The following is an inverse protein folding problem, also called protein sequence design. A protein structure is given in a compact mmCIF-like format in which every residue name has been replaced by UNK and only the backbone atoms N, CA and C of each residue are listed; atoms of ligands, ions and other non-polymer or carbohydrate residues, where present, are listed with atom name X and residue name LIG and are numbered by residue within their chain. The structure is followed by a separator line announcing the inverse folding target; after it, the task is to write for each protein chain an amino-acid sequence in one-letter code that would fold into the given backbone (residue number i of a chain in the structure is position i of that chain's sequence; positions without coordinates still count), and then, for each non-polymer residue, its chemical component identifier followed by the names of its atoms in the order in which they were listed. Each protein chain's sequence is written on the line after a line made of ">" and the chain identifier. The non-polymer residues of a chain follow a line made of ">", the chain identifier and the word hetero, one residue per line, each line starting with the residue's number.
data_IF_574068053827
#
_entry.id   IF_574068053827
#
_cell.length_a   1.000
_cell.length_b   1.000
_cell.length_c   1.000
_cell.angle_alpha   90.00
_cell.angle_beta   90.00
_cell.angle_gamma   90.00
#
_symmetry.space_group_name_H-M   'P 1'
#
loop_
_entity.id
_entity.type
_entity.pdbx_description
1 polymer ?
#
# COMPACT_ATOMS: atom_id res chain seq x y z
N UNK A 1 -4.27 -25.71 -0.72
CA UNK A 1 -5.16 -25.17 -0.20
C UNK A 1 -6.48 -24.69 -1.02
N UNK A 2 -7.67 -25.20 -0.56
CA UNK A 2 -8.81 -24.68 -1.78
C UNK A 2 -9.20 -23.25 -1.74
N UNK A 3 -9.21 -22.19 -2.50
CA UNK A 3 -8.84 -21.58 -2.58
C UNK A 3 -9.99 -20.39 -2.16
N UNK A 4 -10.64 -21.59 -2.31
CA UNK A 4 -12.45 -20.71 -1.56
C UNK A 4 -12.39 -20.61 -0.20
N UNK A 5 -11.44 -21.50 0.84
CA UNK A 5 -11.42 -21.34 2.03
C UNK A 5 -10.78 -20.02 2.17
N UNK A 6 -9.80 -19.29 1.47
CA UNK A 6 -9.20 -18.03 1.52
C UNK A 6 -10.34 -16.96 1.63
N UNK A 7 -11.14 -16.96 0.46
CA UNK A 7 -12.25 -16.01 0.40
C UNK A 7 -13.50 -16.27 1.96
N UNK A 8 -13.65 -17.68 2.33
CA UNK A 8 -14.60 -17.50 3.45
C UNK A 8 -14.21 -16.68 4.50
N UNK A 9 -12.45 -16.85 4.77
CA UNK A 9 -11.53 -16.54 5.81
C UNK A 9 -11.04 -14.87 6.00
N UNK A 10 -11.30 -14.54 4.83
CA UNK A 10 -11.16 -12.91 4.44
C UNK A 10 -12.92 -12.38 4.62
N UNK A 11 -13.90 -13.03 4.11
CA UNK A 11 -15.00 -12.44 3.98
C UNK A 11 -15.46 -12.43 5.44
N UNK A 12 -15.35 -13.57 6.40
CA UNK A 12 -15.51 -13.50 7.72
C UNK A 12 -14.85 -12.48 8.34
N UNK A 13 -13.62 -12.09 8.10
CA UNK A 13 -12.95 -11.40 8.73
C UNK A 13 -13.37 -10.16 8.52
N UNK A 14 -13.62 -9.59 7.17
CA UNK A 14 -13.91 -8.41 7.23
C UNK A 14 -15.43 -8.00 7.34
N UNK A 15 -16.48 -9.16 7.51
CA UNK A 15 -18.11 -8.69 8.02
C UNK A 15 -17.96 -8.56 9.78
N UNK A 16 -16.99 -9.36 10.02
CA UNK A 16 -17.10 -9.91 11.58
C UNK A 16 -16.55 -8.01 12.25
N UNK A 17 -15.42 -7.52 11.66
CA UNK A 17 -14.72 -6.34 11.98
C UNK A 17 -15.98 -5.04 12.05
N UNK A 18 -16.65 -5.27 10.87
CA UNK A 18 -17.83 -4.22 10.55
C UNK A 18 -18.39 -4.70 11.73
N UNK A 19 -19.24 -5.99 11.60
CA UNK A 19 -20.66 -6.03 12.71
C UNK A 19 -19.90 -5.45 14.34
N UNK A 20 -19.22 -6.05 14.42
CA UNK A 20 -18.73 -5.53 15.65
C UNK A 20 -18.42 -3.66 15.91
N UNK A 21 -17.77 -3.02 15.10
CA UNK A 21 -17.62 -1.86 14.79
C UNK A 21 -19.15 -1.29 14.85
N UNK A 22 -19.63 -1.89 13.93
CA UNK A 22 -21.01 -1.19 13.70
C UNK A 22 -22.09 -1.04 15.22
N UNK A 23 -21.79 -2.39 15.84
CA UNK A 23 -22.76 -2.43 17.28
C UNK A 23 -22.30 -1.67 18.15
N UNK A 24 -20.66 -1.23 18.43
CA UNK A 24 -19.90 -0.52 19.43
C UNK A 24 -20.00 0.60 19.13
N UNK A 25 -20.40 1.35 17.82
CA UNK A 25 -20.79 2.39 17.19
C UNK A 25 -22.15 2.89 17.67
N UNK A 26 -22.63 2.27 17.66
CA UNK A 26 -24.58 1.96 17.78
C UNK A 26 -24.40 2.25 19.44
N UNK A 27 -24.22 1.21 20.17
CA UNK A 27 -24.59 1.08 21.85
C UNK A 27 -23.95 2.00 22.83
N UNK A 28 -22.63 3.04 21.59
CA UNK A 28 -21.93 4.15 22.26
C UNK A 28 -22.86 5.20 21.90
N UNK A 29 -23.38 5.45 20.59
CA UNK A 29 -24.16 6.90 20.48
C UNK A 29 -25.50 6.55 20.90
N UNK A 30 -25.94 5.41 20.91
CA UNK A 30 -27.72 5.28 21.62
C UNK A 30 -27.69 5.02 23.13
N UNK A 31 -26.63 4.74 24.01
CA UNK A 31 -26.89 4.48 25.57
C UNK A 31 -25.62 5.13 26.38
N UNK A 32 -24.69 6.00 25.62
CA UNK A 32 -23.97 6.87 26.60
C UNK A 32 -24.28 8.11 26.15
N UNK A 33 -24.28 8.22 24.82
CA UNK A 33 -24.47 10.06 24.68
C UNK A 33 -25.84 10.31 24.36
N UNK A 34 -26.77 10.09 24.36
CA UNK A 34 -28.11 10.27 24.64
C UNK A 34 -29.02 9.02 25.81
N UNK A 35 -28.56 9.09 27.02
CA UNK A 35 -29.41 8.28 27.98
C UNK A 35 -30.49 8.68 28.32
N UNK A 36 -31.33 9.74 27.39
CA UNK A 36 -32.36 10.33 27.72
C UNK A 36 -33.54 10.42 26.95
N UNK A 37 -33.23 9.34 26.04
CA UNK A 37 -34.20 9.07 24.53
C UNK A 37 -35.66 8.23 25.21
N UNK A 38 -37.02 8.88 24.00
CA UNK A 38 -38.06 8.26 24.66
C UNK A 38 -37.77 6.52 23.95
N UNK A 39 -38.95 5.58 24.67
CA UNK A 39 -39.19 4.53 23.75
C UNK A 39 -39.79 4.21 23.10
N UNK A 40 -40.14 4.71 22.13
CA UNK A 40 -40.40 5.41 20.73
C UNK A 40 -39.16 5.36 19.55
N UNK A 41 -38.33 6.56 19.99
CA UNK A 41 -37.34 6.85 19.39
C UNK A 41 -36.36 5.63 18.89
N UNK A 42 -36.07 5.14 20.27
CA UNK A 42 -35.07 4.03 20.79
C UNK A 42 -35.44 3.05 19.60
N UNK A 43 -36.43 2.48 19.36
CA UNK A 43 -37.05 1.36 18.68
C UNK A 43 -37.34 2.16 17.47
N UNK A 44 -37.15 3.12 16.75
CA UNK A 44 -37.30 3.48 15.30
C UNK A 44 -35.41 3.05 15.07
N UNK A 45 -34.67 4.04 15.69
CA UNK A 45 -33.48 4.49 15.65
C UNK A 45 -32.56 2.69 15.34
N UNK A 46 -33.05 1.71 16.44
CA UNK A 46 -32.58 0.44 16.44
C UNK A 46 -33.26 -0.42 15.08
N UNK A 47 -34.59 -0.34 14.37
CA UNK A 47 -34.87 -0.31 13.46
C UNK A 47 -34.18 -0.18 12.46
N UNK A 48 -33.80 1.02 11.71
CA UNK A 48 -32.65 1.44 10.76
C UNK A 48 -31.43 1.38 11.12
N UNK A 49 -30.80 0.81 12.30
CA UNK A 49 -29.56 0.40 12.44
C UNK A 49 -29.71 -1.26 11.94
N UNK A 50 -30.55 -2.41 12.59
CA UNK A 50 -30.63 -3.48 12.14
C UNK A 50 -30.70 -3.68 10.31
N UNK A 51 -32.05 -2.59 9.46
CA UNK A 51 -31.69 -2.73 8.59
C UNK A 51 -31.10 -2.22 7.86
N UNK A 52 -30.07 -1.45 7.74
CA UNK A 52 -29.13 -0.50 7.23
C UNK A 52 -27.82 -1.91 7.64
N UNK A 53 -27.53 -2.14 8.62
CA UNK A 53 -26.75 -3.39 8.73
C UNK A 53 -26.84 -4.69 7.95
N UNK A 54 -27.87 -4.93 7.79
CA UNK A 54 -28.44 -5.93 6.78
C UNK A 54 -28.32 -5.70 5.90
N UNK A 55 -28.35 -4.92 5.23
CA UNK A 55 -28.33 -4.00 3.92
C UNK A 55 -26.58 -3.92 3.37
N UNK A 56 -25.57 -3.54 4.84
CA UNK A 56 -24.38 -3.23 4.28
C UNK A 56 -23.98 -4.54 4.63
N UNK A 57 -24.23 -5.55 5.23
CA UNK A 57 -23.50 -6.97 5.58
C UNK A 57 -24.07 -8.05 4.08
N UNK A 58 -25.05 -7.56 3.30
CA UNK A 58 -25.50 -8.60 2.14
C UNK A 58 -24.74 -7.52 1.20
N UNK A 59 -24.38 -6.44 0.80
CA UNK A 59 -23.46 -5.40 -0.34
C UNK A 59 -22.01 -6.05 0.55
N UNK A 60 -21.10 -5.50 1.39
CA UNK A 60 -20.12 -6.06 1.80
C UNK A 60 -19.53 -7.22 1.14
N UNK A 61 -20.62 -8.81 1.62
CA UNK A 61 -20.48 -9.88 1.29
C UNK A 61 -20.56 -10.05 -0.19
N UNK A 62 -20.98 -9.40 -0.85
CA UNK A 62 -21.12 -9.55 -2.48
C UNK A 62 -19.74 -8.52 -2.85
N UNK A 63 -19.44 -7.30 -2.33
CA UNK A 63 -18.50 -7.20 -2.77
C UNK A 63 -17.11 -7.87 -2.49
N UNK A 64 -17.47 -8.76 -1.57
CA UNK A 64 -15.87 -9.42 -1.19
C UNK A 64 -15.83 -10.76 -1.88
N UNK A 65 -17.25 -11.33 -2.28
CA UNK A 65 -17.20 -11.72 -3.54
C UNK A 65 -16.48 -11.49 -5.03
N UNK A 66 -17.00 -10.31 -5.54
CA UNK A 66 -16.79 -9.80 -6.39
C UNK A 66 -15.35 -9.45 -6.62
N UNK A 67 -14.88 -8.90 -5.48
CA UNK A 67 -13.23 -8.73 -5.28
C UNK A 67 -12.33 -9.48 -5.87
N UNK A 68 -12.81 -10.98 -4.65
CA UNK A 68 -12.07 -11.55 -5.15
C UNK A 68 -11.66 -12.76 -5.91
N UNK A 69 -12.83 -13.10 -6.68
CA UNK A 69 -12.81 -13.82 -7.19
C UNK A 69 -12.01 -14.35 -8.31
N UNK A 70 -11.50 -12.79 -9.06
CA UNK A 70 -10.42 -13.34 -10.12
C UNK A 70 -8.98 -13.40 -9.62
N UNK A 71 -9.14 -13.43 -8.11
CA UNK A 71 -7.56 -13.80 -7.18
C UNK A 71 -8.05 -15.19 -7.22
N UNK A 72 -8.83 -15.92 -7.21
CA UNK A 72 -9.58 -17.03 -6.93
C UNK A 72 -9.00 -17.83 -7.70
N UNK A 73 -9.54 -17.48 -9.41
CA UNK A 73 -9.68 -18.23 -10.30
C UNK A 73 -8.07 -18.26 -10.80
N UNK A 74 -7.11 -17.44 -10.44
CA UNK A 74 -5.74 -17.54 -10.53
C UNK A 74 -4.87 -18.60 -9.35
N UNK A 75 -5.02 -18.63 -8.35
CA UNK A 75 -4.86 -18.91 -7.53
C UNK A 75 -4.88 -20.63 -7.74
N UNK A 76 -6.25 -20.91 -8.26
CA UNK A 76 -6.70 -22.17 -8.52
C UNK A 76 -5.56 -22.58 -9.64
N UNK A 77 -5.48 -21.84 -10.71
CA UNK A 77 -4.86 -22.01 -12.01
C UNK A 77 -3.59 -22.63 -11.51
N UNK A 78 -2.58 -22.28 -10.37
CA UNK A 78 -1.24 -22.59 -10.20
C UNK A 78 0.01 -22.35 -10.72
N UNK A 79 -0.49 -21.38 -11.99
CA UNK A 79 0.62 -20.44 -12.33
C UNK A 79 1.13 -19.40 -12.44
N UNK A 80 1.82 -18.87 -12.76
CA UNK A 80 2.64 -17.44 -12.69
C UNK A 80 1.51 -16.68 -12.27
N UNK A 81 1.72 -15.60 -11.56
CA UNK A 81 1.05 -14.28 -12.03
C UNK A 81 1.22 -13.10 -13.06
N UNK A 82 0.44 -12.93 -13.71
CA UNK A 82 0.10 -11.87 -14.77
C UNK A 82 0.44 -10.15 -14.22
N UNK A 83 0.69 -9.82 -14.63
CA UNK A 83 0.74 -8.28 -14.24
C UNK A 83 -0.60 -7.22 -13.51
N UNK A 84 -1.46 -8.00 -14.27
CA UNK A 84 -3.09 -7.25 -13.85
C UNK A 84 -3.23 -8.51 -12.81
N UNK A 85 -3.19 -9.85 -13.05
CA UNK A 85 -3.77 -10.17 -11.51
C UNK A 85 -2.49 -9.92 -9.94
N UNK A 86 -1.36 -9.76 -10.63
CA UNK A 86 -0.75 -9.40 -9.74
C UNK A 86 -1.12 -7.77 -9.18
N UNK A 87 -0.84 -6.87 -9.88
CA UNK A 87 -1.77 -5.74 -9.42
C UNK A 87 -3.35 -6.09 -8.97
N UNK A 88 -4.16 -6.77 -8.76
CA UNK A 88 -5.48 -6.91 -8.39
C UNK A 88 -4.90 -7.42 -7.21
N UNK A 89 -4.25 -8.87 -6.76
CA UNK A 89 -3.88 -8.77 -5.45
C UNK A 89 -3.40 -8.29 -4.33
N UNK A 90 -2.14 -7.59 -4.98
CA UNK A 90 -1.78 -6.44 -4.09
C UNK A 90 -2.86 -5.17 -3.50
N UNK A 91 -3.71 -5.26 -4.95
CA UNK A 91 -4.92 -4.23 -4.37
C UNK A 91 -6.12 -4.59 -4.04
N UNK A 92 -6.06 -5.94 -3.31
CA UNK A 92 -7.40 -6.57 -2.86
C UNK A 92 -7.89 -5.89 -1.38
N UNK A 93 -6.66 -5.62 -0.17
CA UNK A 93 -7.10 -5.16 0.86
C UNK A 93 -7.58 -3.35 0.91
N UNK A 94 -6.69 -2.84 -0.40
CA UNK A 94 -7.04 -1.59 -0.26
C UNK A 94 -8.82 -1.79 -0.58
N UNK A 95 -8.91 -2.05 -1.86
CA UNK A 95 -10.29 -2.36 -2.49
C UNK A 95 -11.37 -2.98 -1.53
N UNK A 96 -11.09 -3.38 -0.18
CA UNK A 96 -11.74 -3.93 0.20
C UNK A 96 -12.01 -3.05 1.70
N UNK A 97 -10.84 -2.09 1.21
CA UNK A 97 -11.47 -1.14 3.05
C UNK A 97 -11.91 0.29 2.28
N UNK A 98 -11.76 0.67 1.25
CA UNK A 98 -12.58 1.49 0.27
C UNK A 98 -14.01 1.08 0.73
N UNK A 99 -14.34 -0.36 -0.08
CA UNK A 99 -15.66 -0.62 0.56
C UNK A 99 -16.49 -0.55 1.11
N UNK A 100 -15.47 -0.47 2.60
CA UNK A 100 -16.14 -0.76 3.76
C UNK A 100 -16.31 0.68 3.81
N UNK A 101 -15.36 1.93 3.86
CA UNK A 101 -15.34 2.85 4.19
C UNK A 101 -16.61 3.20 3.30
N UNK A 102 -16.39 3.55 2.24
CA UNK A 102 -18.26 3.60 1.54
C UNK A 102 -19.02 3.59 2.23
N UNK A 103 -19.58 2.42 2.70
CA UNK A 103 -20.82 1.61 3.67
C UNK A 103 -20.76 2.44 5.03
N UNK A 104 -19.37 2.76 5.80
CA UNK A 104 -19.60 4.02 6.82
C UNK A 104 -19.73 5.01 6.65
N UNK A 105 -19.45 5.72 5.19
CA UNK A 105 -20.34 6.94 5.20
C UNK A 105 -21.36 7.50 4.54
N UNK A 106 -21.98 6.15 4.26
CA UNK A 106 -23.61 6.02 3.81
C UNK A 106 -24.02 6.03 5.41
N UNK A 107 -23.89 4.97 6.21
CA UNK A 107 -24.09 4.81 7.49
C UNK A 107 -23.93 5.90 8.09
N UNK A 108 -23.23 7.12 7.94
CA UNK A 108 -23.10 8.82 8.71
C UNK A 108 -23.89 9.58 8.21
N UNK A 109 -24.02 9.35 6.90
CA UNK A 109 -25.21 10.20 5.81
C UNK A 109 -27.01 9.62 6.27
N UNK A 110 -26.86 8.51 6.54
CA UNK A 110 -28.40 7.85 6.82
C UNK A 110 -28.46 8.42 8.20
N UNK A 111 -27.98 8.20 9.37
CA UNK A 111 -27.83 8.59 10.81
C UNK A 111 -27.50 9.88 10.92
N UNK A 112 -27.27 10.81 10.35
CA UNK A 112 -27.06 12.19 10.61
C UNK A 112 -28.69 12.49 9.87
N UNK A 113 -29.00 12.39 8.52
CA UNK A 113 -30.28 13.11 8.09
C UNK A 113 -31.60 12.45 8.88
N UNK A 114 -31.42 11.09 9.74
CA UNK A 114 -32.30 10.58 10.49
C UNK A 114 -32.52 12.13 11.75
N UNK A 115 -31.23 12.12 12.38
CA UNK A 115 -30.95 13.24 13.22
C UNK A 115 -31.25 14.24 13.11
N UNK A 116 -31.43 15.09 12.02
CA UNK A 116 -31.97 16.69 11.48
C UNK A 116 -33.14 16.18 11.47
N UNK A 117 -33.72 15.51 10.90
CA UNK A 117 -35.48 14.92 10.71
C UNK A 117 -35.83 15.20 12.43
N UNK A 118 -35.39 14.49 13.35
CA UNK A 118 -36.09 14.14 14.73
C UNK A 118 -35.83 15.54 15.34
N UNK A 119 -35.04 15.62 15.63
CA UNK A 119 -34.80 16.95 16.69
C UNK A 119 -34.46 18.17 15.92
N UNK A 120 -34.43 18.66 14.86
CA UNK A 120 -34.53 19.91 14.38
C UNK A 120 -33.02 20.80 14.72
N UNK A 121 -32.37 20.48 15.79
CA UNK A 121 -31.22 21.09 16.19
C UNK A 121 -29.60 20.78 15.95
N UNK A 122 -28.32 21.77 15.28
CA UNK A 122 -27.82 21.30 14.73
C UNK A 122 -26.50 21.06 15.66
N UNK A 123 -26.76 21.17 16.75
CA UNK A 123 -25.47 20.31 17.84
C UNK A 123 -25.36 18.74 18.01
N UNK A 124 -26.18 18.26 17.86
CA UNK A 124 -26.51 16.99 17.63
C UNK A 124 -25.79 15.95 16.52
N UNK A 125 -26.15 16.51 15.62
CA UNK A 125 -25.37 16.21 14.04
C UNK A 125 -24.09 16.34 14.06
N UNK A 126 -23.77 17.36 14.76
CA UNK A 126 -21.88 17.19 14.78
C UNK A 126 -21.46 15.90 15.55
N UNK A 127 -22.35 15.59 16.96
CA UNK A 127 -21.36 14.37 17.14
C UNK A 127 -21.87 13.11 16.79
N UNK A 128 -23.27 12.84 16.30
CA UNK A 128 -23.59 11.72 15.68
C UNK A 128 -22.66 11.95 14.48
N UNK A 129 -22.57 12.46 13.48
CA UNK A 129 -21.59 12.41 11.92
C UNK A 129 -20.09 11.84 12.37
N UNK A 130 -19.47 12.79 13.30
CA UNK A 130 -18.28 12.75 13.88
C UNK A 130 -18.15 11.72 14.47
N UNK A 131 -19.29 10.84 15.18
CA UNK A 131 -18.99 9.39 16.04
C UNK A 131 -18.60 8.33 15.30
N UNK A 132 -19.84 8.42 14.46
CA UNK A 132 -20.43 7.46 12.83
C UNK A 132 -18.72 7.36 11.70
N UNK A 133 -18.12 8.81 11.73
CA UNK A 133 -16.69 9.04 10.89
C UNK A 133 -15.94 8.35 11.51
N UNK A 134 -16.01 8.66 13.21
CA UNK A 134 -14.85 7.90 13.46
C UNK A 134 -14.81 6.57 13.62
N UNK A 135 -15.80 6.34 13.96
CA UNK A 135 -16.11 4.91 14.01
C UNK A 135 -15.62 3.56 12.90
N UNK A 136 -16.14 4.41 11.55
CA UNK A 136 -15.82 3.88 10.77
C UNK A 136 -14.40 4.27 9.89
N UNK A 137 -14.05 5.28 10.15
CA UNK A 137 -12.20 4.82 9.75
C UNK A 137 -11.63 4.09 10.69
N UNK A 138 -11.72 3.84 12.22
CA UNK A 138 -11.18 2.65 12.78
C UNK A 138 -11.30 1.27 12.01
N UNK A 139 -13.02 1.13 12.35
CA UNK A 139 -13.00 -0.06 11.93
C UNK A 139 -12.99 -0.66 10.62
N UNK A 140 -12.79 0.02 9.61
CA UNK A 140 -12.60 0.24 8.29
C UNK A 140 -10.83 -0.55 8.29
N UNK A 141 -10.08 0.63 8.93
CA UNK A 141 -8.42 0.07 9.02
C UNK A 141 -8.67 -1.04 9.78
N UNK A 142 -9.07 -1.03 10.93
CA UNK A 142 -8.72 -2.55 11.67
C UNK A 142 -9.16 -3.63 10.88
N UNK A 143 -9.94 -3.38 9.83
CA UNK A 143 -10.35 -4.29 8.86
C UNK A 143 -9.17 -4.46 7.61
N UNK A 144 -8.84 -3.41 7.18
CA UNK A 144 -7.65 -3.21 6.36
C UNK A 144 -6.24 -4.00 6.91
N UNK A 145 -5.86 -3.87 8.29
CA UNK A 145 -4.91 -4.46 8.52
C UNK A 145 -4.63 -6.48 8.94
N UNK A 146 -6.38 -6.84 9.05
CA UNK A 146 -6.49 -8.10 9.50
C UNK A 146 -6.69 -8.74 8.05
N UNK A 147 -7.17 -8.01 7.02
CA UNK A 147 -7.08 -8.25 5.61
C UNK A 147 -5.32 -8.24 4.96
N UNK A 148 -4.81 -7.77 5.15
CA UNK A 148 -3.40 -7.21 4.97
C UNK A 148 -2.62 -8.55 5.33
N UNK A 149 -2.65 -8.81 6.92
CA UNK A 149 -2.01 -9.91 7.02
C UNK A 149 -2.26 -11.52 6.47
N UNK A 150 -3.66 -11.34 6.40
CA UNK A 150 -4.28 -12.56 5.73
C UNK A 150 -3.81 -12.94 4.27
N UNK A 151 -3.51 -11.57 3.25
CA UNK A 151 -3.01 -12.11 2.35
C UNK A 151 -1.99 -12.08 1.61
N UNK A 152 -0.92 -12.29 3.00
CA UNK A 152 0.37 -12.83 2.82
C UNK A 152 0.69 -13.83 1.63
N UNK A 153 0.74 -14.53 2.20
CA UNK A 153 0.80 -15.85 1.21
C UNK A 153 0.62 -16.08 -0.12
N UNK A 154 -0.73 -15.10 -0.02
CA UNK A 154 -1.30 -14.74 -2.06
C UNK A 154 -0.15 -13.55 -2.22
N UNK A 155 0.24 -12.56 -2.18
CA UNK A 155 1.05 -11.44 -2.36
C UNK A 155 2.14 -12.01 -2.39
N UNK A 156 2.44 -13.11 -1.75
CA UNK A 156 4.03 -13.69 -2.00
C UNK A 156 3.81 -14.66 -3.22
N UNK A 157 2.79 -15.69 -3.18
CA UNK A 157 2.76 -16.50 -4.27
C UNK A 157 2.76 -15.57 -5.94
N UNK A 158 2.09 -14.53 -5.81
CA UNK A 158 1.86 -13.39 -6.86
C UNK A 158 3.26 -12.77 -7.52
N UNK A 159 4.33 -12.47 -5.86
CA UNK A 159 5.56 -12.13 -6.11
C UNK A 159 6.45 -12.61 -6.61
N UNK A 160 6.39 -14.31 -6.07
CA UNK A 160 7.16 -15.47 -6.57
C UNK A 160 8.24 -15.25 -7.79
N UNK A 161 7.84 -14.71 -9.16
CA UNK A 161 8.24 -13.85 -10.25
C UNK A 161 9.03 -12.86 -10.53
N UNK A 162 9.05 -12.06 -9.02
CA UNK A 162 9.96 -10.89 -8.33
C UNK A 162 8.50 -9.64 -8.95
N UNK A 163 9.47 -8.34 -8.24
CA UNK A 163 8.73 -7.79 -8.17
C UNK A 163 8.72 -6.80 -9.18
N UNK A 164 7.61 -5.82 -9.56
CA UNK A 164 7.47 -4.98 -10.25
C UNK A 164 7.71 -3.56 -10.12
N UNK A 165 8.97 -3.18 -11.29
CA UNK A 165 9.78 -1.75 -11.41
C UNK A 165 8.91 -0.59 -10.92
N UNK A 166 7.39 -1.14 -11.19
CA UNK A 166 6.22 0.46 -10.68
C UNK A 166 4.89 -0.19 -9.39
N UNK A 167 5.70 -0.72 -8.91
CA UNK A 167 4.92 -1.02 -8.06
C UNK A 167 3.89 0.20 -7.10
N UNK A 168 2.18 0.32 -7.19
CA UNK A 168 2.23 1.52 -6.43
C UNK A 168 1.45 0.60 -5.56
N UNK A 169 2.06 0.12 -4.34
CA UNK A 169 1.16 -0.30 -3.26
C UNK A 169 1.12 0.68 -2.12
N UNK A 170 0.23 0.29 -0.75
CA UNK A 170 0.15 1.13 0.26
C UNK A 170 1.89 1.00 0.68
N UNK A 171 2.42 1.84 0.66
CA UNK A 171 3.94 2.33 1.57
C UNK A 171 3.70 2.61 2.72
N UNK A 172 4.74 2.29 3.38
CA UNK A 172 4.68 2.93 5.51
C UNK A 172 4.03 3.67 5.69
N UNK A 173 4.13 4.51 5.07
CA UNK A 173 3.16 6.29 5.66
C UNK A 173 1.87 5.88 5.66
N UNK A 174 0.89 5.70 4.28
CA UNK A 174 -0.28 5.57 4.89
C UNK A 174 -0.80 3.92 6.37
N UNK A 175 -0.08 3.45 6.69
CA UNK A 175 0.06 2.51 7.70
C UNK A 175 0.08 3.58 8.95
N UNK A 176 1.50 4.12 9.26
CA UNK A 176 1.56 4.79 10.13
C UNK A 176 0.95 5.85 10.25
N UNK A 177 0.04 6.64 9.33
CA UNK A 177 -0.66 7.59 9.41
C UNK A 177 -1.82 7.16 9.91
N UNK A 178 -2.69 6.02 9.60
CA UNK A 178 -4.04 5.17 10.29
C UNK A 178 -3.62 4.74 11.09
N UNK A 179 -2.51 4.38 12.00
CA UNK A 179 -2.07 3.51 13.32
C UNK A 179 -2.21 5.16 13.86
N UNK A 180 -1.67 6.20 13.69
CA UNK A 180 -1.79 7.38 14.60
C UNK A 180 -2.99 8.06 14.52
N UNK A 181 -3.90 8.15 13.52
CA UNK A 181 -5.25 8.77 13.55
C UNK A 181 -6.38 7.61 14.20
N UNK A 182 -6.44 6.37 14.58
CA UNK A 182 -6.77 5.72 15.27
C UNK A 182 -6.27 5.81 16.47
N UNK A 183 -5.07 5.55 16.88
CA UNK A 183 -4.32 5.82 17.74
C UNK A 183 -4.56 6.92 19.03
N UNK A 184 -4.82 8.74 18.22
CA UNK A 184 -4.74 9.27 19.40
C UNK A 184 -5.94 10.57 18.50
N UNK A 185 -5.45 11.03 16.91
CA UNK A 185 -6.44 11.71 16.32
C UNK A 185 -7.77 11.25 16.67
N UNK A 186 -8.24 10.30 16.54
CA UNK A 186 -9.68 10.04 16.75
C UNK A 186 -10.21 10.39 17.94
N UNK A 187 -9.46 9.91 19.40
CA UNK A 187 -10.21 10.23 20.42
C UNK A 187 -9.74 11.57 20.61
N UNK A 188 -8.75 12.19 20.60
CA UNK A 188 -8.55 13.69 20.73
C UNK A 188 -9.60 14.68 19.76
N UNK A 189 -9.74 14.09 18.60
CA UNK A 189 -11.09 14.75 17.70
C UNK A 189 -12.26 14.86 18.82
N UNK A 190 -12.40 13.33 19.05
CA UNK A 190 -13.87 13.39 19.72
C UNK A 190 -13.97 14.08 21.04
N UNK A 191 -12.51 14.42 22.01
CA UNK A 191 -12.94 14.93 23.07
C UNK A 191 -12.50 16.58 22.37
N UNK A 192 -12.24 16.72 21.37
CA UNK A 192 -12.44 18.10 20.99
C UNK A 192 -14.15 18.92 20.81
N UNK A 193 -14.69 17.80 20.23
CA UNK A 193 -16.30 18.11 19.84
C UNK A 193 -16.77 17.85 20.68
N UNK A 194 -16.78 16.69 21.97
CA UNK A 194 -17.58 16.73 23.16
C UNK A 194 -17.98 18.07 23.66
N UNK A 195 -17.48 19.33 23.98
CA UNK A 195 -18.00 20.52 24.42
C UNK A 195 -19.16 21.24 23.69
N UNK A 196 -19.07 20.97 22.74
CA UNK A 196 -20.08 21.21 21.65
C UNK A 196 -21.49 21.08 21.73
N UNK A 197 -21.81 20.19 22.94
CA UNK A 197 -23.02 20.02 22.86
C UNK A 197 -23.44 20.94 24.10
N UNK A 198 -25.09 21.37 24.04
CA UNK A 198 -25.60 22.26 25.32
C UNK A 198 -25.94 21.69 26.27
N UNK A 199 -25.14 20.38 26.63
CA UNK A 199 -25.01 19.68 28.51
C UNK A 199 -23.35 19.78 28.55
N UNK A 200 -23.14 20.40 29.25
CA UNK A 200 -21.45 20.03 30.00
C UNK A 200 -21.76 18.17 30.07
N UNK A 201 -21.01 17.78 28.79
CA UNK A 201 -20.60 16.59 28.51
C UNK A 201 -19.90 15.91 29.83
N UNK A 202 -20.39 14.98 30.64
CA UNK A 202 -20.07 14.28 31.76
C UNK A 202 -19.12 13.78 31.80
N UNK A 203 -18.57 14.07 32.95
CA UNK A 203 -17.10 13.79 33.33
C UNK A 203 -16.97 12.05 32.99
N UNK A 204 -18.07 11.27 32.79
CA UNK A 204 -18.47 9.87 32.57
C UNK A 204 -18.06 9.94 30.68
N UNK A 205 -18.12 10.45 30.51
CA UNK A 205 -18.88 10.61 28.54
C UNK A 205 -17.49 10.57 28.14
N UNK A 206 -16.86 11.83 28.94
CA UNK A 206 -14.98 12.05 28.40
C UNK A 206 -14.63 10.97 29.02
N UNK A 207 -14.63 10.36 29.93
CA UNK A 207 -13.70 9.45 30.09
C UNK A 207 -13.89 8.02 29.49
N UNK A 208 -14.96 7.73 28.90
CA UNK A 208 -15.34 6.47 28.63
C UNK A 208 -14.54 6.57 26.87
N UNK A 209 -14.95 8.03 26.52
CA UNK A 209 -14.26 8.50 25.16
C UNK A 209 -13.05 8.42 24.99
N UNK A 210 -12.26 9.04 25.91
CA UNK A 210 -10.79 8.80 26.19
C UNK A 210 -10.17 7.22 26.36
N UNK A 211 -11.18 6.55 27.00
CA UNK A 211 -10.91 4.91 27.31
C UNK A 211 -10.86 4.34 26.05
N UNK A 212 -11.64 4.20 25.08
CA UNK A 212 -11.69 3.75 24.29
C UNK A 212 -11.02 3.83 23.22
N UNK A 213 -10.67 5.42 23.16
CA UNK A 213 -9.40 5.59 22.20
C UNK A 213 -8.63 5.33 22.78
N UNK A 214 -7.59 5.77 23.87
CA UNK A 214 -6.78 4.58 24.50
C UNK A 214 -6.60 3.00 24.14
N UNK A 215 -7.13 2.67 24.69
CA UNK A 215 -7.36 1.12 24.03
C UNK A 215 -7.63 0.74 22.51
N UNK A 216 -8.31 1.56 22.03
CA UNK A 216 -8.29 1.02 20.35
C UNK A 216 -6.64 1.61 20.01
N UNK A 217 -6.48 3.31 20.67
CA UNK A 217 -5.13 3.29 19.98
C UNK A 217 -3.64 2.46 20.25
N UNK A 218 -3.58 2.12 21.60
CA UNK A 218 -2.90 1.15 21.72
C UNK A 218 -2.58 -0.30 21.07
N UNK A 219 -4.25 -0.85 21.17
CA UNK A 219 -3.73 -2.13 20.06
C UNK A 219 -3.85 -1.48 18.98
N UNK A 220 -3.84 -0.37 17.85
CA UNK A 220 -3.37 -0.37 16.68
C UNK A 220 -2.26 -0.16 16.30
N UNK A 221 -1.43 0.52 17.62
CA UNK A 221 -0.44 0.86 17.65
C UNK A 221 1.01 -0.42 17.87
N UNK A 222 0.27 -1.37 18.62
CA UNK A 222 0.70 -2.83 18.74
C UNK A 222 0.86 -3.51 17.59
N UNK A 223 -0.27 -3.34 17.11
CA UNK A 223 -0.34 -4.24 15.24
C UNK A 223 0.19 -3.77 14.48
N UNK A 224 0.74 -2.10 14.50
CA UNK A 224 1.58 -2.10 13.61
C UNK A 224 2.79 -2.62 13.68
N UNK A 225 3.16 -2.08 15.07
CA UNK A 225 4.50 -2.20 15.32
C UNK A 225 5.00 -2.97 15.69
N UNK A 226 4.18 -4.27 15.79
CA UNK A 226 4.56 -5.63 15.44
C UNK A 226 4.59 -6.26 14.49
N UNK A 227 3.86 -5.58 13.24
CA UNK A 227 3.99 -5.77 11.57
C UNK A 227 5.26 -4.96 11.23
N UNK A 228 5.48 -4.43 11.21
CA UNK A 228 6.71 -4.02 11.36
C UNK A 228 8.57 -4.38 11.78
N UNK A 229 8.39 -4.37 13.15
CA UNK A 229 9.17 -5.44 13.57
C UNK A 229 9.36 -6.92 13.30
N UNK A 230 8.71 -7.70 12.93
CA UNK A 230 8.69 -8.55 12.36
C UNK A 230 9.27 -8.48 10.58
N UNK A 231 8.78 -7.90 10.17
CA UNK A 231 9.17 -7.76 8.70
C UNK A 231 10.77 -7.05 8.54
N UNK A 232 11.20 -6.19 9.52
CA UNK A 232 12.41 -5.98 9.75
C UNK A 232 13.57 -6.92 10.02
N UNK A 233 12.88 -7.75 11.26
CA UNK A 233 13.67 -8.39 11.76
C UNK A 233 14.12 -10.04 10.58
N UNK A 234 13.19 -9.70 9.44
CA UNK A 234 13.35 -10.99 8.87
C UNK A 234 14.37 -10.26 7.66
N UNK A 235 14.46 -8.86 7.51
CA UNK A 235 15.58 -8.19 6.54
C UNK A 235 17.15 -8.08 7.19
N UNK A 236 16.68 -7.74 8.93
CA UNK A 236 17.75 -7.63 9.47
C UNK A 236 18.73 -9.64 9.41
N UNK A 237 17.67 -10.21 9.52
CA UNK A 237 18.18 -11.34 9.90
C UNK A 237 19.17 -12.12 8.62
N UNK A 238 19.04 -11.68 7.57
CA UNK A 238 19.07 -12.38 6.16
C UNK A 238 20.22 -11.28 6.03
N UNK A 239 20.38 -10.26 6.30
CA UNK A 239 21.57 -9.40 5.80
C UNK A 239 22.57 -9.92 6.80
N UNK A 240 22.39 -10.74 8.17
CA UNK A 240 23.32 -10.60 9.30
C UNK A 240 23.55 -12.16 8.55
N UNK A 241 22.85 -12.96 7.85
CA UNK A 241 23.50 -14.29 7.12
C UNK A 241 24.23 -14.10 6.04
N UNK A 242 24.04 -13.07 5.57
CA UNK A 242 25.17 -12.58 3.94
C UNK A 242 26.22 -12.36 4.53
N UNK A 243 26.06 -11.56 5.70
CA UNK A 243 27.64 -11.00 6.00
C UNK A 243 28.13 -11.99 6.85
N UNK A 244 27.68 -13.04 7.10
CA UNK A 244 28.39 -13.92 7.90
C UNK A 244 28.87 -14.94 6.68
N UNK A 245 28.51 -14.75 5.77
CA UNK A 245 29.13 -15.66 4.04
C UNK A 245 28.23 -17.00 3.91
N UNK A 246 26.78 -16.85 4.41
CA UNK A 246 25.74 -17.21 3.55
C UNK A 246 24.99 -16.50 2.60
N UNK A 247 25.56 -17.07 1.11
CA UNK A 247 25.03 -16.09 0.29
C UNK A 247 24.05 -16.82 -0.47
N UNK A 248 23.45 -17.96 -0.11
CA UNK A 248 22.30 -18.54 -0.48
C UNK A 248 21.14 -18.35 0.31
N UNK A 249 20.96 -17.43 1.15
CA UNK A 249 19.57 -16.99 1.62
C UNK A 249 19.33 -16.03 0.74
N UNK A 250 17.75 -16.91 1.43
CA UNK A 250 16.54 -15.74 0.31
C UNK A 250 15.56 -15.43 1.40
N UNK A 251 15.06 -14.21 1.02
CA UNK A 251 14.08 -13.26 1.88
C UNK A 251 12.57 -13.15 0.64
N UNK A 252 11.39 -14.37 1.63
CA UNK A 252 10.46 -14.27 1.06
C UNK A 252 9.82 -12.58 0.68
N UNK A 253 9.90 -12.43 -0.81
CA UNK A 253 8.98 -11.16 -1.05
C UNK A 253 7.20 -10.59 -0.68
N UNK A 254 6.93 -10.68 0.66
CA UNK A 254 5.73 -10.84 0.72
C UNK A 254 4.36 -9.93 0.91
N UNK A 255 4.98 -8.31 0.35
CA UNK A 255 4.72 -7.18 0.02
C UNK A 255 5.37 -6.60 -1.36
N UNK A 256 4.42 -5.39 -2.15
CA UNK A 256 5.07 -4.49 -3.19
C UNK A 256 5.26 -3.45 -2.82
N UNK A 257 5.46 -2.64 -1.59
CA UNK A 257 5.85 -1.60 -1.25
C UNK A 257 7.24 -1.60 -0.89
N UNK A 258 7.91 -0.60 -0.39
CA UNK A 258 9.29 0.08 0.24
C UNK A 258 10.08 -1.24 0.59
N UNK A 259 9.47 -1.53 1.96
CA UNK A 259 10.11 -3.17 2.59
C UNK A 259 10.36 -4.26 1.67
N UNK A 260 9.11 -4.40 0.53
CA UNK A 260 9.56 -5.33 -0.63
C UNK A 260 10.21 -5.20 -1.45
N UNK A 261 10.48 -3.89 -2.07
CA UNK A 261 11.93 -3.94 -2.80
C UNK A 261 12.85 -4.07 -2.13
N UNK A 262 12.78 -3.71 -0.57
CA UNK A 262 14.25 -3.63 0.40
C UNK A 262 14.74 -5.04 0.29
N UNK A 263 13.16 -6.16 0.79
CA UNK A 263 13.54 -7.56 0.87
C UNK A 263 14.11 -8.17 -0.88
N UNK A 264 13.28 -7.52 -2.17
CA UNK A 264 14.21 -7.74 -3.47
C UNK A 264 15.57 -7.52 -3.59
N UNK A 265 15.43 -6.05 -2.93
CA UNK A 265 17.17 -5.84 -3.19
C UNK A 265 18.38 -7.12 -2.24
N UNK A 266 17.76 -7.52 -1.24
CA UNK A 266 18.82 -7.91 -0.42
C UNK A 266 18.89 -10.02 -1.07
N UNK A 267 17.86 -10.10 -1.98
CA UNK A 267 17.84 -11.14 -2.76
C UNK A 267 19.06 -11.24 -3.90
N UNK A 268 18.74 -9.64 -4.47
CA UNK A 268 19.59 -9.78 -5.59
C UNK A 268 20.84 -9.45 -5.12
N UNK A 269 21.28 -8.78 -3.89
CA UNK A 269 22.57 -8.76 -3.31
C UNK A 269 23.46 -9.91 -2.97
N UNK A 270 22.62 -10.99 -2.40
CA UNK A 270 23.01 -12.13 -2.25
C UNK A 270 23.23 -13.17 -3.65
N UNK A 271 22.25 -13.07 -4.61
CA UNK A 271 22.26 -13.79 -5.84
C UNK A 271 23.65 -13.21 -6.44
N UNK A 272 23.72 -12.07 -6.32
CA UNK A 272 25.61 -11.55 -7.03
C UNK A 272 26.44 -11.84 -6.25
N UNK A 273 26.56 -12.19 -5.13
CA UNK A 273 27.33 -13.05 -4.12
C UNK A 273 28.02 -14.17 -4.36
N UNK A 274 26.54 -14.77 -4.76
CA UNK A 274 26.91 -16.21 -4.56
C UNK A 274 27.52 -16.16 -6.58
N UNK A 275 27.24 -15.70 -7.10
CA UNK A 275 27.24 -15.83 -8.81
C UNK A 275 28.84 -15.48 -9.04
N UNK A 276 29.10 -14.17 -8.28
CA UNK A 276 30.67 -14.23 -7.72
C UNK A 276 31.57 -14.89 -7.00
N UNK A 277 31.02 -15.56 -5.90
CA UNK A 277 31.76 -16.87 -5.59
C UNK A 277 31.85 -17.90 -6.21
N UNK A 278 30.66 -18.61 -7.18
CA UNK A 278 30.44 -19.77 -8.16
C UNK A 278 31.52 -19.20 -9.25
N UNK A 279 31.79 -17.84 -9.76
CA UNK A 279 32.72 -17.57 -10.84
C UNK A 279 34.34 -17.59 -10.20
N UNK A 280 34.30 -17.51 -9.07
CA UNK A 280 36.03 -17.72 -8.44
C UNK A 280 36.18 -18.56 -7.86
N UNK A 281 35.34 -19.73 -7.78
CA UNK A 281 35.88 -21.55 -7.39
C UNK A 281 36.03 -21.67 -8.79
N UNK A 282 35.36 -21.45 -10.17
CA UNK A 282 35.36 -22.28 -11.38
C UNK A 282 36.89 -21.42 -11.66
N UNK A 283 37.18 -20.54 -11.57
CA UNK A 283 38.69 -19.79 -12.11
C UNK A 283 39.88 -20.76 -10.82
N UNK A 284 39.45 -20.83 -9.53
CA UNK A 284 40.56 -21.66 -8.72
C UNK A 284 40.39 -22.73 -9.14
N UNK A 285 39.60 -23.65 -9.62
CA UNK A 285 39.22 -25.18 -9.93
C UNK A 285 40.37 -25.14 -12.12
N UNK A 286 40.17 -24.02 -12.41
CA UNK A 286 40.32 -24.48 -13.70
C UNK A 286 42.07 -23.71 -14.22
N UNK A 287 42.16 -21.97 -13.47
CA UNK A 287 43.55 -21.85 -13.61
C UNK A 287 44.41 -21.86 -12.16
N UNK A 288 43.89 -22.72 -11.32
CA UNK A 288 45.07 -23.29 -10.25
C UNK A 288 45.64 -24.71 -10.63
N UNK A 289 45.24 -24.85 -11.68
CA UNK A 289 45.92 -26.45 -11.93
C UNK A 289 46.78 -26.49 -12.99
N UNK A 290 46.60 -25.28 -13.97
CA UNK A 290 46.92 -24.97 -15.10
C UNK A 290 48.00 -24.01 -15.01
N UNK A 291 47.78 -22.87 -14.21
CA UNK A 291 49.26 -22.43 -13.38
C UNK A 291 50.30 -22.59 -12.52
N UNK A 292 49.72 -23.67 -11.68
CA UNK A 292 50.80 -24.58 -10.57
C UNK A 292 51.49 -25.10 -12.17
N UNK A 293 51.15 -26.23 -12.65
CA UNK A 293 51.59 -26.63 -13.52
C UNK A 293 52.51 -25.97 -14.69
N UNK A 294 52.22 -24.68 -14.91
CA UNK A 294 52.95 -23.86 -16.14
C UNK A 294 53.87 -23.64 -14.83
N UNK A 295 53.64 -22.90 -13.89
CA UNK A 295 55.06 -22.71 -12.92
C UNK A 295 55.81 -23.72 -12.33
N UNK A 296 55.57 -24.95 -12.52
CA UNK A 296 56.14 -26.14 -11.68
C UNK A 296 57.09 -26.70 -13.17
N UNK A 297 56.91 -26.33 -14.63
CA UNK A 297 57.29 -26.16 -15.90
C UNK A 297 58.58 -25.24 -16.16
N UNK A 298 58.28 -24.25 -15.06
CA UNK A 298 58.93 -23.18 -15.10
C UNK A 298 59.71 -22.99 -14.10
N UNK A 299 60.61 -23.78 -13.63
CA UNK A 299 61.68 -23.74 -12.84
C UNK A 299 62.81 -22.81 -13.33
N UNK A 300 61.89 -21.33 -13.32
CA UNK A 300 63.21 -20.48 -13.82
C UNK A 300 62.74 -18.81 -14.42
N UNK A 301 62.78 -18.43 -13.02
CA UNK A 301 62.22 -16.66 -13.24
C UNK A 301 61.30 -15.91 -14.09
N UNK A 302 60.28 -15.12 -12.78
CA UNK A 302 59.28 -14.51 -13.53
C UNK A 302 60.21 -13.41 -13.25
N UNK A 303 61.04 -13.13 -14.38
CA UNK A 303 61.52 -11.48 -14.56
C UNK A 303 60.22 -10.70 -15.17
N UNK A 304 59.34 -9.88 -15.07
CA UNK A 304 58.60 -9.46 -15.61
C UNK A 304 59.02 -8.81 -16.90
N UNK A 305 59.08 -8.89 -18.17
CA UNK A 305 58.85 -7.84 -19.38
C UNK A 305 57.67 -7.59 -19.95
N UNK A 306 57.51 -6.02 -19.38
CA UNK A 306 56.20 -5.23 -19.58
C UNK A 306 56.64 -5.22 -21.65
N UNK A 307 56.16 -5.98 -22.32
CA UNK A 307 56.27 -5.45 -23.55
C UNK A 307 55.13 -4.48 -23.78
N UNK A 308 55.35 -3.86 -24.01
CA UNK A 308 54.25 -2.60 -24.28
C UNK A 308 53.90 -3.02 -26.39
N UNK A 309 53.38 -3.43 -26.30
CA UNK A 309 52.68 -2.85 -27.65
C UNK A 309 52.67 -1.94 -28.47
N UNK A 310 53.31 -1.11 -29.31
CA UNK A 310 53.08 -0.25 -30.26
C UNK A 310 52.20 -0.48 -31.00
N UNK A 311 50.92 0.05 -31.19
CA UNK A 311 49.91 -0.46 -32.15
C UNK A 311 50.52 -0.24 -33.51
N UNK A 312 51.07 -1.07 -34.18
CA UNK A 312 51.16 -1.09 -35.77
C UNK A 312 49.94 -0.99 -36.55
N UNK A 313 49.82 0.38 -37.06
CA UNK A 313 48.46 0.74 -37.74
C UNK A 313 49.07 0.07 -39.24
N UNK A 314 48.18 -1.42 -39.55
CA UNK A 314 47.96 -1.52 -40.73
C UNK A 314 46.99 -0.71 -41.02
N UNK A 315 47.49 -0.04 -42.15
CA UNK A 315 46.24 0.59 -43.28
C UNK A 315 46.11 -0.13 -44.66
N UNK A 316 44.94 -1.12 -44.27
CA UNK A 316 44.48 -1.39 -45.26
C UNK A 316 42.87 -1.35 -45.31
N UNK A 317 42.57 -0.86 -46.51
CA UNK A 317 41.15 -0.79 -47.17
C UNK A 317 39.42 -0.83 -46.39
N UNK A 318 39.25 0.21 -45.88
CA UNK A 318 37.84 0.44 -45.90
C UNK A 318 36.90 0.78 -46.49
N UNK A 319 36.12 0.33 -47.52
CA UNK A 319 35.30 0.61 -48.25
C UNK A 319 34.19 1.99 -48.13
N UNK A 320 33.70 2.85 -48.45
CA UNK A 320 33.12 3.58 -47.86
C UNK A 320 31.69 3.91 -48.55
N UNK A 321 30.76 3.35 -47.59
CA UNK A 321 29.57 2.93 -47.88
C UNK A 321 28.75 3.64 -46.65
N UNK A 322 28.79 3.36 -44.88
CA UNK A 322 28.09 3.23 -44.27
C UNK A 322 28.51 4.32 -43.18
N UNK A 323 28.90 5.66 -43.81
CA UNK A 323 29.29 6.84 -43.14
C UNK A 323 28.07 8.33 -43.22
N UNK A 324 27.28 8.11 -44.57
CA UNK A 324 25.88 8.72 -44.64
C UNK A 324 25.02 8.38 -43.86
N UNK A 325 24.80 6.73 -43.98
CA UNK A 325 23.54 6.49 -43.07
C UNK A 325 23.05 6.44 -41.56
N UNK A 326 24.58 6.71 -41.04
CA UNK A 326 24.47 7.00 -39.53
C UNK A 326 24.70 8.11 -39.32
N UNK A 327 24.98 9.05 -39.89
CA UNK A 327 24.49 11.05 -39.76
C UNK A 327 23.59 11.38 -40.16
N UNK A 328 22.83 10.65 -41.17
CA UNK A 328 21.01 10.98 -41.31
C UNK A 328 19.75 10.47 -40.71
N UNK A 329 20.37 9.10 -39.94
CA UNK A 329 19.49 8.88 -38.69
C UNK A 329 19.75 9.09 -37.28
N UNK A 330 21.03 9.54 -36.52
CA UNK A 330 20.80 10.71 -35.81
C UNK A 330 20.31 11.93 -36.04
N UNK A 331 20.18 12.78 -37.07
CA UNK A 331 19.77 14.22 -37.26
C UNK A 331 18.11 13.72 -37.14
N UNK A 332 17.86 12.35 -38.04
CA UNK A 332 16.46 12.61 -37.56
C UNK A 332 15.39 12.13 -35.88
N UNK A 333 16.75 11.97 -35.40
CA UNK A 333 15.94 11.22 -34.05
C UNK A 333 16.04 12.32 -33.00
N UNK A 334 17.15 13.58 -33.39
CA UNK A 334 17.00 14.51 -32.76
C UNK A 334 16.20 15.83 -33.28
N UNK A 335 15.47 15.88 -34.47
CA UNK A 335 14.79 16.82 -34.77
C UNK A 335 13.32 15.98 -33.80
N UNK A 336 12.99 15.12 -34.48
CA UNK A 336 11.53 14.43 -33.53
C UNK A 336 11.87 14.73 -32.11
N UNK A 337 13.10 14.80 -31.31
CA UNK A 337 13.13 14.76 -30.15
C UNK A 337 12.88 16.54 -30.02
N UNK A 338 13.23 17.64 -30.64
CA UNK A 338 12.99 18.81 -31.05
C UNK A 338 11.78 19.17 -31.42
N UNK A 339 11.01 18.48 -31.93
CA UNK A 339 9.48 18.71 -32.25
C UNK A 339 8.53 18.09 -31.17
N UNK A 340 8.66 17.11 -30.47
CA UNK A 340 8.23 16.95 -29.12
C UNK A 340 8.09 17.59 -28.47
N UNK A 341 9.55 18.48 -27.92
CA UNK A 341 9.55 19.20 -26.56
C UNK A 341 8.59 20.51 -26.84
N UNK A 342 8.54 21.11 -28.34
CA UNK A 342 8.10 21.95 -28.97
C UNK A 342 6.87 22.23 -28.77
N UNK A 343 5.95 20.80 -29.05
CA UNK A 343 4.92 20.44 -28.80
C UNK A 343 4.73 20.66 -27.18
N UNK A 344 5.02 19.96 -26.00
CA UNK A 344 4.71 19.76 -24.76
C UNK A 344 4.96 21.47 -24.19
N UNK A 345 5.66 21.83 -24.66
CA UNK A 345 5.86 23.53 -24.49
C UNK A 345 4.84 24.65 -24.78
N UNK A 346 4.39 23.98 -26.29
CA UNK A 346 2.52 24.90 -26.20
C UNK A 346 1.60 23.76 -25.91
N UNK A 347 1.69 22.94 -25.37
CA UNK A 347 0.56 22.14 -24.44
C UNK A 347 0.78 22.60 -23.41
N UNK A 348 1.52 22.75 -22.37
CA UNK A 348 1.86 23.57 -21.53
C UNK A 348 1.08 25.42 -21.37
N UNK A 349 1.38 25.59 -22.37
CA UNK A 349 1.32 27.06 -22.56
C UNK A 349 -0.46 27.48 -22.38
N UNK A 350 -1.08 26.94 -22.87
CA UNK A 350 -2.54 26.42 -23.53
C UNK A 350 -3.11 25.97 -22.31
N UNK A 351 -2.48 24.97 -21.48
CA UNK A 351 -2.96 24.52 -20.41
C UNK A 351 -3.25 25.75 -18.76
N UNK A 352 -2.07 26.32 -19.05
CA UNK A 352 -1.57 27.75 -17.89
C UNK A 352 -2.53 28.66 -18.38
N UNK A 353 -2.73 29.38 -19.50
CA UNK A 353 -3.75 30.06 -20.12
C UNK A 353 -5.53 29.53 -19.90
N UNK A 354 -5.92 28.52 -20.06
CA UNK A 354 -6.87 28.03 -19.41
C UNK A 354 -7.11 27.96 -18.17
N UNK A 355 -6.26 27.70 -17.31
CA UNK A 355 -6.43 28.04 -15.79
C UNK A 355 -6.43 29.29 -15.78
N UNK A 356 -5.39 30.68 -16.45
CA UNK A 356 -5.69 32.14 -16.15
C UNK A 356 -7.06 32.28 -15.64
N UNK A 357 -7.76 31.74 -17.13
CA UNK A 357 -9.39 32.46 -17.63
C UNK A 357 -9.97 31.60 -16.62
N UNK A 358 -10.53 30.63 -16.35
CA UNK A 358 -11.00 29.85 -15.10
C UNK A 358 -10.77 30.91 -13.55
N UNK A 359 -10.08 31.72 -13.16
CA UNK A 359 -9.50 32.55 -12.19
C UNK A 359 -9.80 33.57 -12.36
N UNK A 360 -10.68 34.81 -13.29
CA UNK A 360 -11.02 35.47 -13.59
C UNK A 360 -11.92 35.64 -11.99
N UNK A 361 -12.01 36.57 -11.45
CA UNK A 361 -13.19 37.09 -10.38
C UNK A 361 -14.29 37.54 -11.22
N UNK A 362 -15.69 37.16 -10.94
CA UNK A 362 -16.84 37.41 -11.11
C UNK A 362 -16.67 38.68 -10.17
N UNK A 363 -16.25 40.00 -10.52
CA UNK A 363 -16.72 41.30 -9.92
C UNK A 363 -18.02 42.34 -10.67
N UNK A 364 -18.84 41.92 -10.84
CA UNK A 364 -19.85 42.86 -10.98
C UNK A 364 -21.27 43.16 -9.97
N UNK A 365 -21.27 44.39 -9.84
CA UNK A 365 -22.06 45.04 -9.48
C UNK A 365 -23.39 44.51 -8.16
N UNK A 366 -23.15 45.98 -7.41
CA UNK A 366 -23.70 46.73 -6.48
C UNK A 366 -23.52 47.82 -5.96
N UNK A 367 -23.95 48.74 -7.51
CA UNK A 367 -24.28 50.36 -6.50
C UNK A 367 -24.67 51.08 -7.39
N UNK A 368 -26.19 51.48 -7.85
CA UNK A 368 -26.83 52.86 -8.68
C UNK A 368 -26.53 52.76 -10.12
#
# INVERSE_FOLDING_TARGET
>A
MRAWLIVLALGARFGAANAIGAVVVFAYLTYISDPSGDGDDYRRVTLFFVGYLAVAMVVGAARVVQRTRPVQRWAASGRRATDVERAQVLRLPWNLAVDGAVLWCGAAVLFGVLNIVDTGVDSELARVVVGVTLGGLSTTALAFLLLERRSRDLVAAALAGGVPERTRTVGLRPRLLLAWGLGSGIPLLGVAVAPLGEDDGSTAELAVLAGIGLVTGFLMVAVVSRSLAERLERVRSALAAVRAGDVEVRVEVDEGGELGLLQAGVNEMAAGLEERQRLRDLFGRHVGAEVARQALEREGGLGGEVRRQRAVRRRDRFHPAGRHQARQRGGDHAQRALRRRGALRRRRRRLGEQVRRRRRPLRLRSAR
#
